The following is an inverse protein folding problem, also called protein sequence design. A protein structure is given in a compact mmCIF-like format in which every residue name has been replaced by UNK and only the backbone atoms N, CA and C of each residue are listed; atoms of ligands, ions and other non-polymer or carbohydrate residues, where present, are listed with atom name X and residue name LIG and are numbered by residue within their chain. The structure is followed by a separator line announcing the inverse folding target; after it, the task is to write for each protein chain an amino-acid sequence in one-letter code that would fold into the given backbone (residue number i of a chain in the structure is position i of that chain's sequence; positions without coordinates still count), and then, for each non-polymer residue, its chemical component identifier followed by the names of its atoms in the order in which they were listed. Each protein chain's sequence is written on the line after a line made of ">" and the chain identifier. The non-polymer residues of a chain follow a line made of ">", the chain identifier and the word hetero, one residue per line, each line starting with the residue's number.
data_IF_445299948776
#
_entry.id   IF_445299948776
#
_cell.length_a   1.000
_cell.length_b   1.000
_cell.length_c   1.000
_cell.angle_alpha   90.00
_cell.angle_beta   90.00
_cell.angle_gamma   90.00
#
_symmetry.space_group_name_H-M   'P 1'
#
loop_
_entity.id
_entity.type
_entity.pdbx_description
1 polymer ?
#
# COMPACT_ATOMS: atom_id res chain seq x y z
N UNK A 1 -15.45 -5.77 -6.32
CA UNK A 1 -15.61 -4.13 -5.27
C UNK A 1 -14.74 -2.92 -6.00
N UNK A 2 -16.46 -2.19 -6.50
CA UNK A 2 -15.97 -0.72 -6.09
C UNK A 2 -14.86 0.38 -4.98
N UNK A 3 -13.92 0.19 -5.55
CA UNK A 3 -12.77 0.83 -4.35
C UNK A 3 -13.10 2.13 -3.33
N UNK A 4 -13.89 3.02 -4.70
CA UNK A 4 -14.35 4.10 -4.19
C UNK A 4 -15.75 4.58 -3.74
N UNK A 5 -16.92 3.46 -4.01
CA UNK A 5 -18.30 2.92 -3.13
C UNK A 5 -17.96 2.20 -2.07
N UNK A 6 -16.90 1.58 -2.04
CA UNK A 6 -16.28 1.21 -0.32
C UNK A 6 -15.60 2.24 0.39
N UNK A 7 -15.36 2.98 -0.28
CA UNK A 7 -14.49 4.61 0.70
C UNK A 7 -15.30 4.97 1.34
N UNK A 8 -16.64 5.86 0.54
CA UNK A 8 -17.37 6.64 0.32
C UNK A 8 -18.58 5.35 1.25
N UNK A 9 -19.01 4.40 1.07
CA UNK A 9 -19.54 3.27 2.51
C UNK A 9 -19.07 3.38 3.96
N UNK A 10 -18.02 3.52 4.02
CA UNK A 10 -16.84 3.63 5.49
C UNK A 10 -16.94 5.35 5.80
N UNK A 11 -16.71 5.73 4.89
CA UNK A 11 -16.65 7.15 5.54
C UNK A 11 -18.14 7.65 6.21
N UNK A 12 -18.96 7.05 5.03
CA UNK A 12 -20.44 7.36 6.09
C UNK A 12 -20.93 6.38 7.19
N UNK A 13 -20.38 5.48 7.26
CA UNK A 13 -20.34 4.24 8.16
C UNK A 13 -19.62 5.26 9.89
N UNK A 14 -18.80 5.28 9.56
CA UNK A 14 -17.86 5.61 10.92
C UNK A 14 -18.18 7.40 11.01
N UNK A 15 -19.08 8.51 10.02
CA UNK A 15 -19.44 9.62 10.53
C UNK A 15 -20.69 9.27 11.41
N UNK A 16 -21.49 8.11 11.15
CA UNK A 16 -22.86 7.70 11.84
C UNK A 16 -22.76 7.34 12.53
N UNK A 17 -21.56 6.30 13.25
CA UNK A 17 -21.54 5.97 14.06
C UNK A 17 -21.62 6.61 15.85
N UNK A 18 -22.77 6.16 16.36
CA UNK A 18 -22.64 6.67 18.09
C UNK A 18 -21.79 6.65 18.77
N UNK A 19 -21.12 7.93 19.52
CA UNK A 19 -20.42 8.09 20.47
C UNK A 19 -19.07 7.36 19.69
N UNK A 20 -18.71 7.85 18.26
CA UNK A 20 -17.55 8.37 17.31
C UNK A 20 -17.23 9.93 17.29
N UNK A 21 -16.54 10.35 17.59
CA UNK A 21 -16.20 11.54 17.06
C UNK A 21 -14.85 11.38 16.05
N UNK A 22 -14.68 12.31 14.59
CA UNK A 22 -14.23 12.15 14.08
C UNK A 22 -13.14 13.55 13.60
N UNK A 23 -12.06 13.15 14.16
CA UNK A 23 -10.97 14.38 13.78
C UNK A 23 -10.06 14.28 12.56
N UNK A 24 -10.01 15.27 12.02
CA UNK A 24 -8.95 15.60 10.60
C UNK A 24 -7.66 16.09 11.24
N UNK A 25 -6.88 15.64 11.93
CA UNK A 25 -5.43 16.35 12.70
C UNK A 25 -3.86 15.61 12.34
N UNK A 26 -3.19 15.99 11.87
CA UNK A 26 -1.96 15.24 11.99
C UNK A 26 -1.46 15.19 13.55
N UNK A 27 -1.24 14.12 14.33
CA UNK A 27 -0.69 13.29 15.35
C UNK A 27 0.92 13.24 15.52
N UNK A 28 0.86 14.02 16.44
CA UNK A 28 2.93 14.10 16.36
C UNK A 28 3.39 13.24 17.87
N UNK A 29 2.26 13.35 18.92
CA UNK A 29 3.09 12.47 20.01
C UNK A 29 2.33 11.88 20.58
N UNK A 30 2.57 10.77 21.08
CA UNK A 30 2.12 9.90 22.07
C UNK A 30 2.35 10.20 23.35
N UNK A 31 1.69 10.66 24.42
CA UNK A 31 1.61 10.94 26.17
C UNK A 31 1.71 9.88 26.64
N UNK A 32 3.01 9.22 27.40
CA UNK A 32 3.18 8.00 28.17
C UNK A 32 3.55 8.52 29.96
N UNK A 33 2.95 8.15 30.61
CA UNK A 33 2.87 8.56 32.59
C UNK A 33 2.94 7.49 32.61
N UNK A 34 4.01 6.89 34.33
CA UNK A 34 3.97 5.66 34.57
C UNK A 34 3.90 4.33 33.80
N UNK A 35 4.55 4.75 32.39
CA UNK A 35 4.04 3.61 31.65
C UNK A 35 2.88 3.11 31.12
N UNK A 36 2.17 4.11 31.54
CA UNK A 36 0.82 3.93 30.46
C UNK A 36 0.26 4.93 29.50
N UNK A 37 -0.45 4.62 28.42
CA UNK A 37 -0.67 5.50 27.30
C UNK A 37 -1.99 6.75 27.74
N UNK A 38 -1.81 7.92 27.87
CA UNK A 38 -2.47 8.87 28.58
C UNK A 38 -3.27 9.47 27.22
N UNK A 39 -3.01 9.60 26.35
CA UNK A 39 -3.57 10.37 25.47
C UNK A 39 -2.44 10.37 23.98
N UNK A 40 -3.13 11.76 22.95
CA UNK A 40 -1.69 11.81 21.89
C UNK A 40 -1.99 13.62 22.00
N UNK A 41 -0.73 13.85 21.61
CA UNK A 41 -0.94 15.45 21.02
C UNK A 41 -1.04 15.53 19.34
N UNK A 42 -1.61 16.51 18.81
CA UNK A 42 -1.27 17.19 17.82
C UNK A 42 -0.60 17.93 16.93
N UNK A 43 -0.46 18.15 15.78
CA UNK A 43 0.64 19.17 15.10
C UNK A 43 0.10 20.69 15.64
N UNK A 44 -0.89 21.05 16.09
CA UNK A 44 -1.36 22.11 16.46
C UNK A 44 -0.91 22.77 18.56
N UNK A 45 -1.16 21.97 18.97
CA UNK A 45 -0.71 21.30 20.29
C UNK A 45 -2.06 21.22 21.05
N UNK A 46 -2.88 20.48 20.47
CA UNK A 46 -4.15 20.38 21.27
C UNK A 46 -3.82 18.40 21.64
N UNK A 47 -3.71 18.40 23.18
CA UNK A 47 -3.72 17.34 23.68
C UNK A 47 -5.25 16.61 23.73
N UNK A 48 -5.47 15.18 23.10
CA UNK A 48 -6.90 14.34 23.25
C UNK A 48 -6.29 13.25 24.34
N UNK A 49 -6.77 13.21 25.53
CA UNK A 49 -6.88 12.31 27.11
C UNK A 49 -7.21 11.08 26.36
N UNK A 50 -6.70 9.84 26.89
CA UNK A 50 -7.17 8.68 26.17
C UNK A 50 -7.14 7.96 27.07
N UNK A 51 -7.97 6.75 27.86
CA UNK A 51 -7.68 5.69 28.56
C UNK A 51 -6.61 4.29 27.60
N UNK A 52 -7.28 4.13 26.78
CA UNK A 52 -6.15 3.78 25.41
C UNK A 52 -5.99 4.50 24.24
N UNK A 53 -4.97 4.29 23.71
CA UNK A 53 -4.64 4.12 22.25
C UNK A 53 -4.16 3.06 21.31
N UNK A 54 -4.68 3.21 19.61
CA UNK A 54 -5.03 2.22 19.37
C UNK A 54 -3.88 3.19 17.81
N UNK A 55 -2.51 2.10 17.55
CA UNK A 55 -2.16 2.93 16.77
C UNK A 55 -2.08 2.42 15.19
N UNK A 56 -2.69 2.56 14.23
CA UNK A 56 -3.45 2.26 13.13
C UNK A 56 -2.97 3.19 11.76
N UNK A 57 -1.44 3.41 11.61
CA UNK A 57 -1.26 4.29 10.88
C UNK A 57 -1.05 4.03 9.26
N UNK A 58 -0.81 2.54 9.12
CA UNK A 58 -0.72 2.01 7.75
C UNK A 58 0.61 2.36 7.57
N UNK A 59 1.07 2.68 6.29
CA UNK A 59 2.19 3.30 5.68
C UNK A 59 2.27 4.92 6.07
N UNK A 60 2.69 5.16 6.44
CA UNK A 60 2.53 6.68 6.87
C UNK A 60 3.49 7.19 7.70
N UNK A 61 4.00 6.28 8.63
CA UNK A 61 5.29 6.81 9.77
C UNK A 61 6.50 7.10 9.19
N UNK A 62 7.05 7.92 8.97
CA UNK A 62 8.05 8.40 8.50
C UNK A 62 8.27 7.85 7.09
N UNK A 63 7.24 7.79 6.13
CA UNK A 63 6.92 7.53 5.07
C UNK A 63 8.18 8.05 3.99
N UNK A 64 8.81 7.21 3.09
CA UNK A 64 9.65 7.68 2.23
C UNK A 64 9.26 6.90 0.82
N UNK A 65 8.46 7.85 -0.57
CA UNK A 65 8.50 7.07 -1.37
C UNK A 65 9.67 7.13 -2.30
N UNK A 66 9.89 5.91 -3.30
CA UNK A 66 10.91 5.60 -4.30
C UNK A 66 10.54 5.43 -5.39
N UNK A 67 11.32 6.45 -6.51
CA UNK A 67 10.79 5.89 -8.14
C UNK A 67 12.32 5.88 -8.35
N UNK A 68 12.97 4.94 -9.07
CA UNK A 68 14.22 5.13 -9.57
C UNK A 68 15.27 5.44 -8.53
N UNK A 69 15.95 6.28 -9.12
CA UNK A 69 16.91 7.43 -8.07
C UNK A 69 16.57 7.98 -7.22
N UNK A 70 15.12 8.67 -7.63
CA UNK A 70 13.99 9.86 -6.94
C UNK A 70 13.36 9.11 -5.62
N UNK A 71 13.87 9.45 -4.25
CA UNK A 71 13.11 9.51 -3.49
C UNK A 71 13.09 10.51 -2.45
N UNK A 72 11.55 10.69 -1.72
CA UNK A 72 11.35 11.78 -1.19
C UNK A 72 10.43 11.60 0.02
N UNK A 73 10.54 12.59 0.85
CA UNK A 73 9.37 11.78 2.10
C UNK A 73 7.95 12.26 1.99
N UNK A 74 7.05 11.10 1.83
CA UNK A 74 5.73 11.44 1.93
C UNK A 74 5.10 10.20 2.51
N UNK A 75 3.89 10.34 3.07
CA UNK A 75 3.31 9.11 3.08
C UNK A 75 2.45 8.68 1.68
N UNK A 76 1.59 7.55 2.07
CA UNK A 76 0.87 6.88 0.50
C UNK A 76 -0.10 7.85 0.05
N UNK A 77 0.25 7.86 -1.33
CA UNK A 77 -0.74 9.52 -2.06
C UNK A 77 -0.38 10.54 -1.81
N UNK A 78 1.21 10.64 -1.76
CA UNK A 78 1.78 11.75 -1.20
C UNK A 78 0.90 12.78 -0.13
N UNK A 79 0.37 12.01 0.94
CA UNK A 79 0.33 12.96 2.72
C UNK A 79 1.54 12.99 2.90
N UNK A 80 1.30 13.41 4.60
CA UNK A 80 2.42 14.10 5.05
C UNK A 80 2.91 13.01 5.70
N UNK A 81 4.36 12.51 5.57
CA UNK A 81 4.95 11.37 6.37
C UNK A 81 4.80 11.93 7.42
N UNK A 82 4.57 11.20 8.63
CA UNK A 82 3.98 11.07 10.10
C UNK A 82 5.39 11.32 10.58
N UNK A 83 6.61 11.89 10.13
CA UNK A 83 7.89 11.63 11.36
C UNK A 83 7.90 11.86 12.75
N UNK A 84 7.06 13.33 13.12
CA UNK A 84 6.99 13.36 14.86
C UNK A 84 6.68 12.27 15.87
N UNK A 85 5.64 11.82 15.11
CA UNK A 85 4.76 10.46 15.97
C UNK A 85 6.25 9.69 16.02
N UNK A 86 6.40 8.96 14.41
CA UNK A 86 7.91 7.81 15.18
C UNK A 86 8.48 8.32 15.95
N UNK A 87 9.08 9.94 15.92
CA UNK A 87 10.07 9.78 17.13
C UNK A 87 9.52 9.76 18.41
N UNK A 88 8.42 10.30 18.52
CA UNK A 88 7.79 10.10 20.14
C UNK A 88 7.73 8.98 20.06
N UNK A 89 7.50 7.74 19.48
CA UNK A 89 6.81 6.74 19.28
C UNK A 89 8.05 5.90 19.79
N UNK A 90 9.36 6.11 19.66
CA UNK A 90 10.77 5.79 19.99
C UNK A 90 11.15 6.46 21.18
N UNK A 91 10.71 7.39 21.48
CA UNK A 91 11.20 8.36 22.34
C UNK A 91 10.12 7.35 23.68
N UNK A 92 9.09 6.87 24.02
CA UNK A 92 8.36 6.55 24.40
C UNK A 92 8.84 5.06 24.65
N UNK A 93 9.90 4.29 24.28
CA UNK A 93 10.62 3.34 24.09
C UNK A 93 9.83 2.28 23.56
N UNK A 94 8.85 2.43 22.00
CA UNK A 94 8.45 2.01 20.86
C UNK A 94 9.94 1.21 20.19
N UNK A 95 10.06 -0.13 20.09
CA UNK A 95 11.01 -0.65 18.72
C UNK A 95 10.27 -0.46 17.27
N UNK A 96 10.80 0.37 16.52
CA UNK A 96 10.02 0.74 15.09
C UNK A 96 11.54 -0.31 14.40
N UNK A 97 10.33 -0.87 13.09
CA UNK A 97 11.34 -1.51 12.13
C UNK A 97 11.19 -0.93 11.22
N UNK A 98 11.99 -1.11 9.84
CA UNK A 98 11.88 -0.38 8.39
C UNK A 98 11.15 -1.27 7.90
N UNK A 99 10.09 -1.02 7.18
CA UNK A 99 8.95 -1.75 6.05
C UNK A 99 9.21 -1.36 4.76
N UNK A 100 9.35 -1.84 3.71
CA UNK A 100 8.82 -1.55 2.53
C UNK A 100 7.82 -2.39 1.88
N UNK A 101 6.93 -1.51 1.13
CA UNK A 101 5.20 -2.02 0.22
C UNK A 101 5.87 -1.32 -0.97
N UNK A 102 5.17 -1.50 -1.94
CA UNK A 102 4.72 -0.80 -3.16
C UNK A 102 3.47 -0.79 -3.76
N UNK A 103 3.27 0.02 -4.72
CA UNK A 103 2.08 0.35 -5.46
C UNK A 103 2.66 -0.14 -7.17
N UNK A 104 1.79 -0.62 -7.85
CA UNK A 104 1.50 -0.90 -9.21
C UNK A 104 1.43 0.49 -9.95
N UNK A 105 1.49 0.42 -11.30
CA UNK A 105 1.45 1.63 -12.03
C UNK A 105 -0.23 2.00 -12.45
N UNK A 106 -0.80 2.62 -12.51
CA UNK A 106 -1.69 3.29 -13.33
C UNK A 106 -2.12 3.61 -14.80
N UNK A 107 -2.56 3.12 -15.55
CA UNK A 107 -2.62 3.55 -17.34
C UNK A 107 -4.13 4.27 -17.51
N UNK A 108 -3.99 5.48 -18.42
CA UNK A 108 -5.50 4.70 -19.00
C UNK A 108 -6.39 3.76 -19.65
N UNK A 109 -7.67 3.58 -19.51
CA UNK A 109 -8.36 2.44 -20.05
C UNK A 109 -8.51 2.75 -21.73
N UNK A 110 -8.80 3.45 -21.77
CA UNK A 110 -8.63 3.89 -23.65
C UNK A 110 -7.57 3.94 -24.09
N UNK A 111 -6.61 3.52 -23.72
CA UNK A 111 -5.43 2.99 -24.19
C UNK A 111 -4.70 1.77 -24.06
N UNK A 112 -5.49 0.92 -24.21
CA UNK A 112 -5.53 -0.85 -23.76
C UNK A 112 -6.56 -1.27 -25.08
N UNK A 113 -5.60 -2.21 -25.49
CA UNK A 113 -6.04 -3.01 -26.62
C UNK A 113 -6.61 -4.41 -25.78
N UNK A 114 -7.98 -4.30 -25.55
CA UNK A 114 -8.94 -5.15 -24.78
C UNK A 114 -9.22 -6.28 -25.81
N UNK A 115 -9.41 -6.40 -26.96
CA UNK A 115 -9.23 -7.01 -28.02
C UNK A 115 -8.32 -8.46 -28.02
N UNK A 116 -7.45 -8.31 -27.55
CA UNK A 116 -6.61 -9.64 -27.41
C UNK A 116 -6.13 -10.20 -25.57
N UNK A 117 -7.15 -9.06 -24.90
CA UNK A 117 -6.85 -9.57 -23.79
C UNK A 117 -8.05 -10.92 -23.17
N UNK A 118 -7.64 -11.91 -22.12
CA UNK A 118 -8.45 -12.18 -21.56
C UNK A 118 -9.86 -11.35 -20.36
N UNK A 119 -11.00 -11.95 -20.67
CA UNK A 119 -11.95 -11.15 -19.61
C UNK A 119 -11.82 -12.10 -18.59
N UNK A 120 -11.91 -11.57 -16.97
CA UNK A 120 -12.35 -12.44 -15.78
C UNK A 120 -12.85 -11.72 -15.51
N UNK A 121 -14.65 -12.02 -15.82
CA UNK A 121 -15.71 -11.88 -14.78
C UNK A 121 -15.53 -12.61 -13.42
N UNK A 122 -16.30 -12.17 -12.31
CA UNK A 122 -16.39 -12.46 -11.18
C UNK A 122 -17.51 -13.83 -10.81
N UNK A 123 -17.19 -14.61 -9.74
CA UNK A 123 -18.35 -15.53 -10.11
C UNK A 123 -20.09 -15.24 -9.78
N UNK A 124 -20.17 -16.42 -10.43
CA UNK A 124 -22.07 -16.59 -10.25
C UNK A 124 -22.22 -17.70 -9.99
N UNK A 125 -23.31 -17.79 -8.67
CA UNK A 125 -23.08 -16.59 -7.77
C UNK A 125 -21.88 -16.21 -7.12
N UNK A 126 -22.03 -14.77 -7.14
CA UNK A 126 -21.55 -14.01 -6.53
C UNK A 126 -21.06 -14.80 -5.28
N UNK A 127 -19.60 -14.98 -4.72
CA UNK A 127 -19.97 -15.66 -3.17
C UNK A 127 -19.61 -13.90 -2.71
N UNK A 128 -20.09 -13.67 -1.27
CA UNK A 128 -19.95 -12.72 -0.38
C UNK A 128 -19.33 -12.80 0.67
N UNK A 129 -18.58 -12.05 1.23
CA UNK A 129 -17.95 -11.64 2.36
C UNK A 129 -19.03 -11.16 3.20
N UNK A 130 -20.13 -11.21 3.26
CA UNK A 130 -21.20 -10.91 4.05
C UNK A 130 -22.70 -11.72 3.59
N UNK A 131 -23.25 -12.03 4.89
CA UNK A 131 -24.64 -13.20 4.50
C UNK A 131 -25.93 -11.91 4.32
N UNK A 132 -25.91 -10.73 4.32
CA UNK A 132 -26.93 -9.66 4.17
C UNK A 132 -27.53 -9.32 2.93
N UNK A 133 -27.11 -9.72 1.76
CA UNK A 133 -27.30 -9.53 0.14
C UNK A 133 -26.70 -10.53 -0.48
N UNK A 134 -27.33 -11.37 -1.88
CA UNK A 134 -26.69 -11.96 -2.76
C UNK A 134 -25.81 -10.37 -3.57
N UNK A 135 -24.66 -10.33 -3.95
CA UNK A 135 -23.91 -9.22 -4.70
C UNK A 135 -23.96 -9.53 -6.14
N UNK A 136 -24.49 -8.72 -6.75
CA UNK A 136 -23.39 -8.85 -8.01
C UNK A 136 -22.47 -8.10 -8.42
N UNK A 137 -21.53 -8.94 -9.10
CA UNK A 137 -20.51 -8.29 -9.58
C UNK A 137 -20.60 -7.91 -11.01
N UNK A 138 -20.07 -6.78 -10.87
CA UNK A 138 -20.47 -5.90 -12.36
C UNK A 138 -18.65 -5.28 -12.99
N UNK A 139 -17.72 -5.72 -11.99
CA UNK A 139 -16.86 -4.89 -12.52
C UNK A 139 -15.58 -6.13 -13.70
N UNK A 140 -15.68 -5.76 -14.74
CA UNK A 140 -14.79 -7.02 -15.45
C UNK A 140 -13.25 -7.09 -15.15
N UNK A 141 -12.09 -7.31 -14.67
CA UNK A 141 -10.95 -7.37 -14.80
C UNK A 141 -10.50 -7.85 -16.05
N UNK A 142 -9.52 -7.75 -16.75
CA UNK A 142 -8.72 -8.36 -18.04
C UNK A 142 -7.20 -9.06 -17.40
N UNK A 143 -6.64 -10.20 -18.25
CA UNK A 143 -5.63 -10.91 -17.68
C UNK A 143 -4.30 -10.70 -18.32
N UNK A 144 -3.56 -10.28 -18.71
CA UNK A 144 -2.32 -9.90 -19.32
C UNK A 144 -1.19 -10.91 -18.87
N UNK A 145 -0.16 -10.78 -19.28
CA UNK A 145 1.07 -11.92 -18.93
C UNK A 145 2.70 -10.83 -19.14
N UNK A 146 3.51 -10.92 -18.44
CA UNK A 146 5.02 -10.74 -18.60
C UNK A 146 5.38 -11.48 -19.74
N UNK A 147 6.33 -11.47 -20.70
CA UNK A 147 7.23 -12.40 -21.19
C UNK A 147 8.52 -12.03 -21.34
N UNK A 148 9.06 -12.50 -22.30
CA UNK A 148 10.85 -12.94 -22.60
C UNK A 148 11.06 -11.01 -22.56
N UNK A 149 10.53 -10.33 -23.36
CA UNK A 149 10.95 -9.12 -23.73
C UNK A 149 11.14 -8.09 -22.37
N UNK A 150 9.56 -8.07 -21.65
CA UNK A 150 9.57 -7.83 -20.29
C UNK A 150 10.70 -7.98 -19.03
N UNK A 151 10.44 -9.56 -19.30
CA UNK A 151 12.36 -10.30 -18.39
C UNK A 151 13.20 -9.24 -18.82
N UNK A 152 13.77 -9.33 -20.06
CA UNK A 152 14.77 -8.48 -20.65
C UNK A 152 15.34 -7.46 -20.19
N UNK A 153 13.61 -6.65 -20.25
CA UNK A 153 13.77 -4.89 -19.64
C UNK A 153 14.24 -4.88 -18.54
N UNK A 154 13.44 -5.74 -17.40
CA UNK A 154 14.06 -5.73 -16.37
C UNK A 154 15.30 -5.76 -15.48
N UNK A 155 15.79 -7.25 -15.79
CA UNK A 155 17.14 -7.69 -15.68
C UNK A 155 18.26 -6.74 -16.51
N UNK A 156 17.84 -6.13 -17.59
CA UNK A 156 19.09 -5.14 -18.03
C UNK A 156 19.47 -3.71 -17.34
N UNK A 157 18.00 -3.26 -16.46
CA UNK A 157 17.99 -2.52 -15.54
C UNK A 157 17.85 -2.74 -13.79
N UNK A 158 18.49 -3.55 -13.52
CA UNK A 158 18.02 -4.22 -12.55
C UNK A 158 19.14 -3.05 -11.19
N UNK A 159 20.44 -2.90 -12.16
CA UNK A 159 21.63 -2.15 -11.23
C UNK A 159 20.61 -0.76 -11.05
N UNK A 160 19.76 -0.12 -11.63
CA UNK A 160 19.29 1.29 -11.79
C UNK A 160 17.56 1.13 -10.56
N UNK A 161 17.41 -0.47 -10.00
CA UNK A 161 16.39 -0.40 -9.11
C UNK A 161 16.89 -0.19 -7.18
N UNK A 162 15.82 0.62 -7.08
CA UNK A 162 16.39 0.81 -5.18
C UNK A 162 16.59 -0.27 -4.33
N UNK A 163 15.87 -1.35 -5.04
CA UNK A 163 15.92 -2.34 -4.01
C UNK A 163 16.64 -3.29 -4.30
N UNK A 164 17.40 -3.32 -5.38
CA UNK A 164 18.52 -4.07 -5.49
C UNK A 164 20.48 -2.91 -5.62
N UNK A 165 19.37 -1.66 -5.85
CA UNK A 165 20.65 -0.67 -5.61
C UNK A 165 20.96 -0.46 -4.28
N UNK A 166 20.68 -1.05 -3.57
CA UNK A 166 20.71 -0.79 -1.48
C UNK A 166 20.06 0.32 -1.48
N UNK A 167 19.22 0.98 -2.30
CA UNK A 167 18.77 2.09 -1.90
C UNK A 167 17.80 2.38 -0.57
N UNK A 168 17.16 0.86 -0.81
CA UNK A 168 15.57 0.39 -0.45
C UNK A 168 16.34 -0.22 1.16
N UNK A 169 15.96 0.19 2.29
CA UNK A 169 16.78 -0.67 3.79
C UNK A 169 15.66 -1.33 4.06
N UNK A 170 14.10 -1.20 3.92
CA UNK A 170 13.17 -1.78 4.70
C UNK A 170 12.80 -3.08 3.86
N UNK A 171 12.79 -4.11 4.53
CA UNK A 171 12.13 -5.16 4.76
C UNK A 171 10.69 -5.54 4.42
N UNK A 172 10.61 -6.22 3.18
CA UNK A 172 9.25 -6.28 2.27
C UNK A 172 8.17 -7.31 3.38
N UNK A 173 6.86 -6.69 3.79
CA UNK A 173 5.70 -8.25 4.38
C UNK A 173 5.86 -8.96 3.02
N UNK A 174 5.63 -10.30 3.71
CA UNK A 174 5.80 -11.49 3.14
C UNK A 174 5.31 -11.72 1.83
N UNK A 175 4.08 -11.06 1.63
CA UNK A 175 3.67 -11.17 0.22
C UNK A 175 3.50 -9.93 -1.01
N UNK A 176 4.64 -9.05 -0.46
CA UNK A 176 4.44 -7.93 -1.42
C UNK A 176 5.86 -7.78 -2.00
N UNK A 177 6.47 -8.93 -2.99
CA UNK A 177 7.28 -8.70 -4.20
C UNK A 177 7.00 -7.72 -4.89
N UNK A 178 7.51 -6.68 -5.76
CA UNK A 178 7.97 -6.33 -6.75
C UNK A 178 7.90 -7.39 -7.70
N UNK A 179 7.98 -6.61 -9.06
CA UNK A 179 7.60 -7.27 -10.02
C UNK A 179 9.54 -7.87 -10.62
N UNK A 180 10.18 -6.74 -10.36
CA UNK A 180 11.46 -7.06 -10.13
C UNK A 180 12.20 -8.11 -9.22
N UNK A 181 11.64 -8.24 -7.93
CA UNK A 181 11.73 -9.50 -7.05
C UNK A 181 11.64 -10.72 -7.49
N UNK A 182 9.99 -10.59 -8.35
CA UNK A 182 9.50 -11.91 -8.69
C UNK A 182 10.33 -12.93 -9.90
N UNK A 183 11.13 -11.98 -10.99
CA UNK A 183 11.72 -12.32 -11.55
C UNK A 183 13.15 -12.56 -11.59
N UNK A 184 13.59 -12.01 -10.73
CA UNK A 184 15.05 -12.34 -10.08
C UNK A 184 14.58 -13.62 -9.17
N UNK A 185 13.86 -13.67 -8.16
CA UNK A 185 13.32 -15.11 -7.20
C UNK A 185 13.07 -16.23 -8.30
N UNK A 186 12.20 -16.43 -9.56
CA UNK A 186 11.83 -17.77 -10.31
C UNK A 186 11.69 -17.00 -11.65
N UNK A 187 13.84 -17.31 -11.62
CA UNK A 187 14.03 -17.05 -13.16
C UNK A 187 13.71 -18.18 -14.34
N UNK A 188 13.03 -19.29 -13.84
CA UNK A 188 12.51 -20.76 -14.43
C UNK A 188 10.98 -20.44 -14.90
N UNK A 189 10.38 -18.89 -14.33
CA UNK A 189 8.90 -18.72 -15.05
C UNK A 189 8.97 -17.90 -16.36
N UNK A 190 8.45 -18.55 -17.13
CA UNK A 190 7.86 -18.02 -18.36
C UNK A 190 7.38 -16.58 -18.36
N UNK A 191 6.08 -16.41 -17.62
CA UNK A 191 5.73 -15.44 -17.21
C UNK A 191 4.64 -15.20 -15.87
N UNK A 192 4.47 -14.02 -15.37
CA UNK A 192 3.77 -14.00 -14.36
C UNK A 192 2.46 -13.17 -14.97
N UNK A 193 1.55 -13.47 -14.45
CA UNK A 193 0.07 -13.07 -14.44
C UNK A 193 0.10 -11.53 -13.95
N UNK A 194 -0.87 -10.69 -14.85
CA UNK A 194 -0.95 -9.37 -14.20
C UNK A 194 -2.23 -8.90 -14.37
N UNK A 195 -3.27 -8.64 -13.23
CA UNK A 195 -4.71 -8.36 -13.50
C UNK A 195 -4.72 -6.74 -13.84
N UNK A 196 -5.40 -6.75 -14.76
CA UNK A 196 -6.14 -4.67 -15.08
C UNK A 196 -7.38 -4.63 -14.62
N UNK A 197 -7.41 -3.70 -13.39
CA UNK A 197 -8.40 -3.93 -12.76
C UNK A 197 -9.10 -2.40 -12.77
N UNK A 198 -10.35 -1.90 -12.71
CA UNK A 198 -10.92 -0.65 -12.99
C UNK A 198 -10.56 -0.17 -11.43
N UNK A 199 -10.18 0.99 -11.43
CA UNK A 199 -10.11 1.92 -10.04
C UNK A 199 -11.66 2.12 -9.51
N UNK A 200 -12.59 2.08 -10.58
CA UNK A 200 -13.95 2.56 -9.84
C UNK A 200 -14.82 2.72 -11.42
N UNK A 201 -16.32 2.71 -10.98
CA UNK A 201 -17.49 2.64 -11.69
C UNK A 201 -17.09 3.50 -13.01
N UNK A 202 -17.01 4.76 -12.94
CA UNK A 202 -17.03 6.33 -12.84
C UNK A 202 -15.83 6.70 -13.29
N UNK A 203 -14.71 5.89 -13.64
CA UNK A 203 -13.47 6.67 -14.06
C UNK A 203 -12.49 5.46 -15.06
N UNK A 204 -11.44 6.26 -15.62
CA UNK A 204 -10.62 5.61 -16.74
C UNK A 204 -9.42 5.15 -16.32
N UNK A 205 -9.18 5.08 -14.59
CA UNK A 205 -7.89 4.57 -14.55
C UNK A 205 -8.02 3.18 -14.05
N UNK A 206 -7.06 3.02 -14.88
CA UNK A 206 -6.74 0.84 -14.48
C UNK A 206 -5.83 0.79 -13.59
N UNK A 207 -5.93 -0.12 -12.59
CA UNK A 207 -4.96 -0.67 -11.60
C UNK A 207 -3.99 -1.63 -12.39
N UNK A 208 -2.63 -1.98 -12.86
CA UNK A 208 -1.93 -3.01 -13.23
C UNK A 208 -1.57 -4.05 -12.13
N UNK A 209 -2.41 -4.73 -11.18
CA UNK A 209 -1.91 -5.73 -10.44
C UNK A 209 -1.27 -6.37 -10.78
N UNK A 210 -0.09 -6.39 -9.92
CA UNK A 210 1.23 -8.05 -10.41
C UNK A 210 2.26 -6.75 -10.87
N UNK A 211 2.30 -5.73 -11.38
CA UNK A 211 3.57 -4.93 -11.47
C UNK A 211 3.79 -3.59 -10.81
N UNK A 212 3.42 -3.84 -8.92
CA UNK A 212 4.28 -3.24 -8.23
C UNK A 212 5.96 -3.27 -8.21
N UNK A 213 6.25 -2.09 -9.06
CA UNK A 213 7.91 -1.53 -8.64
C UNK A 213 8.31 -0.40 -7.93
N UNK A 214 9.67 -0.34 -7.92
CA UNK A 214 10.24 1.21 -7.65
C UNK A 214 11.06 1.26 -8.81
N UNK A 215 11.21 0.71 -10.10
CA UNK A 215 12.15 1.04 -10.98
C UNK A 215 11.74 2.68 -11.62
N UNK A 216 13.00 3.12 -11.99
CA UNK A 216 12.24 4.72 -12.77
C UNK A 216 11.71 4.45 -13.55
N UNK A 217 10.78 5.80 -14.10
CA UNK A 217 9.80 5.97 -15.22
C UNK A 217 10.05 5.85 -16.05
N UNK A 218 11.11 5.79 -17.01
CA UNK A 218 11.13 5.02 -18.19
C UNK A 218 11.41 3.53 -18.70
N UNK A 219 11.94 3.49 -17.41
CA UNK A 219 11.84 1.74 -17.42
C UNK A 219 10.44 0.70 -17.15
N UNK A 220 9.86 1.74 -16.58
CA UNK A 220 8.38 1.12 -16.22
C UNK A 220 7.61 1.46 -17.36
N UNK A 221 7.41 2.24 -17.98
CA UNK A 221 6.96 2.59 -19.23
C UNK A 221 7.55 1.63 -19.96
N UNK A 222 8.49 1.49 -20.60
CA UNK A 222 9.38 0.06 -21.14
C UNK A 222 8.57 -1.26 -21.09
N UNK A 223 8.75 -1.33 -19.65
CA UNK A 223 8.17 -2.83 -19.08
C UNK A 223 6.63 -2.82 -19.57
N UNK A 224 5.36 -1.76 -19.31
CA UNK A 224 4.05 -1.97 -19.21
C UNK A 224 4.06 -2.11 -20.91
N UNK A 225 4.63 -1.61 -21.59
CA UNK A 225 4.82 -1.13 -23.19
C UNK A 225 4.93 -2.75 -23.71
N UNK A 226 5.78 -3.33 -23.07
CA UNK A 226 5.77 -5.19 -23.69
C UNK A 226 5.42 -5.62 -23.42
N UNK A 227 4.23 -5.48 -22.74
CA UNK A 227 3.27 -6.50 -22.58
C UNK A 227 2.32 -6.63 -23.29
N UNK A 228 1.81 -7.67 -24.30
CA UNK A 228 0.72 -7.62 -25.51
C UNK A 228 -0.63 -6.89 -24.45
N UNK A 229 -1.27 -5.92 -25.45
CA UNK A 229 -2.39 -5.31 -25.05
C UNK A 229 -2.10 -4.21 -24.47
N UNK A 230 -0.98 -3.41 -24.43
CA UNK A 230 -0.67 -2.62 -23.32
C UNK A 230 0.40 -2.00 -24.06
N UNK A 231 0.65 -2.08 -24.64
CA UNK A 231 1.81 -1.73 -25.82
C UNK A 231 1.50 0.18 -25.74
N UNK A 232 0.31 0.45 -26.07
CA UNK A 232 0.23 1.92 -26.06
C UNK A 232 -0.58 2.53 -24.80
N UNK A 233 -0.12 2.04 -23.72
CA UNK A 233 -0.68 1.83 -22.43
C UNK A 233 -0.13 3.53 -22.60
N UNK A 234 -1.13 4.31 -21.66
CA UNK A 234 -0.97 5.77 -21.17
C UNK A 234 -0.81 5.73 -20.01
N UNK A 235 0.38 6.29 -19.43
CA UNK A 235 0.33 6.29 -17.74
C UNK A 235 -0.36 7.37 -16.93
N UNK A 236 -1.14 7.40 -15.86
CA UNK A 236 -1.73 8.47 -15.14
C UNK A 236 -1.25 8.23 -13.96
N UNK A 237 -0.21 7.04 -13.57
CA UNK A 237 0.16 7.33 -12.51
C UNK A 237 1.89 5.91 -12.61
N UNK A 238 2.71 6.33 -12.01
CA UNK A 238 4.04 5.35 -11.89
C UNK A 238 3.88 4.81 -10.92
N UNK A 239 4.69 3.38 -10.74
CA UNK A 239 4.56 2.41 -9.92
C UNK A 239 5.45 3.47 -8.63
N UNK A 240 5.66 3.02 -7.66
CA UNK A 240 6.38 3.25 -6.54
C UNK A 240 6.84 2.75 -5.51
N UNK A 241 8.12 2.11 -4.77
CA UNK A 241 7.88 1.52 -3.31
C UNK A 241 7.57 3.25 -2.36
N UNK A 242 7.27 2.10 -0.96
CA UNK A 242 7.30 3.04 0.25
C UNK A 242 7.83 2.54 1.31
N UNK A 243 9.20 3.29 1.84
CA UNK A 243 9.66 2.54 2.88
C UNK A 243 8.33 3.51 3.82
N UNK A 244 8.41 2.93 5.19
CA UNK A 244 7.80 3.18 6.44
C UNK A 244 8.26 2.81 7.74
N UNK A 245 7.70 3.38 9.10
CA UNK A 245 8.26 2.59 9.79
C UNK A 245 7.32 1.52 10.63
N UNK A 246 7.20 0.82 11.11
CA UNK A 246 6.20 -0.36 11.70
C UNK A 246 6.95 -0.92 12.96
N UNK A 247 6.00 -1.41 14.19
CA UNK A 247 6.49 -1.89 15.42
C UNK A 247 6.99 -3.17 15.20
N UNK A 248 8.05 -3.72 16.15
CA UNK A 248 8.55 -5.12 16.29
C UNK A 248 7.11 -5.82 16.83
N UNK A 249 6.40 -6.59 15.94
CA UNK A 249 5.40 -7.30 16.35
C UNK A 249 5.73 -8.25 18.08
N UNK A 250 7.33 -8.37 17.97
CA UNK A 250 7.43 -9.28 19.34
C UNK A 250 6.98 -8.54 20.53
N UNK A 251 6.63 -7.15 20.64
CA UNK A 251 6.56 -5.88 21.63
C UNK A 251 5.41 -6.39 21.86
N UNK A 252 3.83 -6.92 20.77
CA UNK A 252 2.74 -6.96 21.14
C UNK A 252 2.64 -8.79 22.08
N UNK A 253 1.13 -8.32 22.43
CA UNK A 253 0.44 -9.81 23.08
C UNK A 253 -0.62 -9.95 21.96
N UNK A 254 -0.90 -11.03 22.34
CA UNK A 254 -2.08 -12.15 21.60
C UNK A 254 -3.17 -10.74 20.91
N UNK A 255 -3.15 -9.99 22.03
CA UNK A 255 -4.75 -9.36 22.43
C UNK A 255 -4.06 -8.17 21.76
N UNK A 256 -3.15 -7.74 20.58
CA UNK A 256 -2.17 -6.58 19.94
C UNK A 256 -1.80 -5.70 21.19
N UNK A 257 -2.03 -5.61 22.41
CA UNK A 257 -1.56 -4.71 23.40
C UNK A 257 0.16 -4.69 23.65
N UNK A 258 0.61 -3.68 23.30
CA UNK A 258 2.14 -3.70 24.33
C UNK A 258 2.37 -4.08 25.43
N UNK A 259 3.34 -4.67 25.46
CA UNK A 259 4.10 -5.34 26.47
C UNK A 259 4.09 -4.09 27.72
N UNK A 260 4.73 -3.34 27.16
CA UNK A 260 5.49 -2.53 28.04
C UNK A 260 5.02 -0.89 28.44
N UNK A 261 3.69 -0.51 27.56
CA UNK A 261 3.14 0.42 27.93
C UNK A 261 1.66 0.03 27.60
N UNK A 262 1.46 0.22 28.97
CA UNK A 262 -0.66 -0.15 29.46
C UNK A 262 -1.25 0.54 28.86
N UNK A 263 -2.10 0.49 27.88
CA UNK A 263 -3.53 0.86 27.25
C UNK A 263 -2.84 1.55 25.88
N UNK A 264 -1.56 0.82 25.49
CA UNK A 264 -1.24 1.16 23.79
C UNK A 264 -1.60 -0.15 23.36
N UNK A 265 -2.00 0.39 22.05
CA UNK A 265 -2.73 -1.44 21.32
C UNK A 265 -1.77 -0.77 19.47
N UNK A 266 -1.74 -1.92 18.66
CA UNK A 266 -0.92 -1.63 16.94
C UNK A 266 -2.63 -2.25 16.70
N UNK A 267 -2.42 -2.01 15.09
CA UNK A 267 -3.83 -2.52 14.49
C UNK A 267 -3.36 -2.66 13.21
N UNK A 268 -3.47 -3.36 12.18
CA UNK A 268 -3.43 -3.12 10.59
C UNK A 268 -1.69 -3.39 10.39
N UNK A 269 -1.41 -2.76 9.41
CA UNK A 269 -0.37 -2.49 8.90
C UNK A 269 1.08 -2.22 9.40
N UNK A 270 0.77 -1.43 10.54
CA UNK A 270 1.30 -0.98 12.00
C UNK A 270 2.24 -2.21 12.35
N UNK A 271 1.25 -2.93 12.67
CA UNK A 271 2.14 -4.37 12.72
C UNK A 271 2.87 -5.49 12.31
N UNK A 272 3.19 -4.92 11.19
CA UNK A 272 4.36 -5.94 10.31
C UNK A 272 3.41 -6.77 9.23
N UNK A 273 2.06 -6.73 9.54
CA UNK A 273 1.51 -7.61 8.28
C UNK A 273 1.10 -7.24 7.51
#
# INVERSE_FOLDING_TARGET
>A
FCRRAYQAYMKRAVERTANLTLVQCEITGLRVEGGRACGVESAFGAFFPARSVVLATGTSLSGRIIVGEHAYDAGPDNTVPARRLSDSLRASGVRLLRFKTGTPPRVHADSIDYSVLEEQRGDEPAPLFSSRAPGVSRAVCHIAYTNERTKAIILENLSRSPLFGGQIKGTGPRYCPSIEDKIVRFPDKERHQIFIEPMGADTKEMYLQGLSSSLPEDVQKAVVRSIRGLERAVFMRTAYAIEYDCCDPTQLRPTLAFRDIAGLYGAGQFNGS
#
